data_IF_673743493429
#
_entry.id   IF_673743493429
#
_cell.length_a   1.000
_cell.length_b   1.000
_cell.length_c   1.000
_cell.angle_alpha   90.00
_cell.angle_beta   90.00
_cell.angle_gamma   90.00
#
_symmetry.space_group_name_H-M   'P 1'
#
loop_
_entity.id
_entity.type
_entity.pdbx_description
1 polymer ?
#
# COMPACT_ATOMS: atom_id res chain seq x y z
N UNK A 1 10.61 -2.53 -27.76
CA UNK A 1 11.70 -1.67 -27.16
C UNK A 1 12.70 -2.65 -26.68
N UNK A 2 14.13 -2.97 -27.28
CA UNK A 2 14.78 -3.48 -26.47
C UNK A 2 15.29 -2.98 -25.27
N UNK A 3 15.72 -3.96 -24.33
CA UNK A 3 15.70 -3.45 -22.73
C UNK A 3 16.71 -2.67 -22.89
N UNK A 4 17.71 -2.25 -23.75
CA UNK A 4 18.91 -1.36 -23.31
C UNK A 4 18.35 -0.09 -24.29
N UNK A 5 17.67 0.04 -25.11
CA UNK A 5 17.10 1.21 -25.45
C UNK A 5 15.96 1.82 -24.61
N UNK A 6 15.43 1.27 -23.53
CA UNK A 6 14.35 1.73 -22.82
C UNK A 6 15.21 1.88 -21.06
N UNK A 7 16.07 1.54 -20.89
CA UNK A 7 17.15 2.25 -19.83
C UNK A 7 17.77 3.35 -20.39
N UNK A 8 18.45 3.33 -21.77
CA UNK A 8 18.42 4.94 -22.21
C UNK A 8 17.45 6.02 -21.73
N UNK A 9 16.00 5.60 -22.07
CA UNK A 9 15.36 6.52 -22.09
C UNK A 9 15.12 6.47 -20.93
N UNK A 10 14.54 6.01 -20.15
CA UNK A 10 14.46 6.55 -18.33
C UNK A 10 15.35 7.23 -17.97
N UNK A 11 17.14 6.84 -18.46
CA UNK A 11 18.29 8.01 -17.78
C UNK A 11 18.16 9.17 -18.41
N UNK A 12 17.33 9.32 -19.52
CA UNK A 12 17.07 11.01 -19.66
C UNK A 12 16.04 11.35 -19.40
N UNK A 13 15.17 11.06 -18.34
CA UNK A 13 14.11 11.69 -17.63
C UNK A 13 14.68 11.55 -15.66
N UNK A 14 16.16 11.20 -15.58
CA UNK A 14 16.49 11.20 -14.13
C UNK A 14 16.34 12.51 -13.75
N UNK A 15 16.78 13.95 -14.18
CA UNK A 15 17.29 14.81 -13.19
C UNK A 15 15.47 15.76 -13.60
N UNK A 16 14.51 15.07 -14.19
CA UNK A 16 13.32 15.86 -14.49
C UNK A 16 12.06 15.07 -13.38
N UNK A 17 12.74 13.26 -13.25
CA UNK A 17 12.37 12.70 -12.09
C UNK A 17 12.31 13.59 -10.95
N UNK A 18 13.72 13.46 -10.11
CA UNK A 18 14.59 14.25 -9.24
C UNK A 18 13.65 15.25 -8.83
N UNK A 19 13.59 16.52 -9.70
CA UNK A 19 12.97 17.92 -9.47
C UNK A 19 11.08 17.55 -9.45
N UNK A 20 10.42 16.41 -9.93
CA UNK A 20 9.19 16.64 -9.42
C UNK A 20 9.20 15.61 -8.35
N UNK A 21 10.23 14.39 -7.54
CA UNK A 21 10.13 14.08 -6.69
C UNK A 21 9.87 15.02 -5.47
N UNK A 22 11.23 16.21 -5.02
CA UNK A 22 11.32 17.03 -4.59
C UNK A 22 10.62 18.15 -4.43
N UNK A 23 9.38 18.33 -5.33
CA UNK A 23 8.26 19.17 -5.62
C UNK A 23 7.53 18.44 -5.12
N UNK A 24 6.91 17.10 -5.15
CA UNK A 24 6.06 15.75 -4.29
C UNK A 24 6.53 15.61 -2.78
N UNK A 25 7.76 15.57 -2.36
CA UNK A 25 7.70 15.24 -1.17
C UNK A 25 8.05 16.92 -0.11
N UNK A 26 8.78 17.92 -0.79
CA UNK A 26 8.93 18.91 -0.22
C UNK A 26 10.00 18.81 1.14
N UNK A 27 10.73 17.47 0.85
CA UNK A 27 11.93 16.65 1.69
C UNK A 27 13.06 15.95 0.58
N UNK A 28 14.20 16.27 1.06
CA UNK A 28 15.18 15.93 0.22
C UNK A 28 15.43 14.52 0.58
N UNK A 29 15.38 14.03 1.91
CA UNK A 29 15.74 12.79 1.96
C UNK A 29 14.80 11.66 1.27
N UNK A 30 13.52 12.24 1.51
CA UNK A 30 12.12 11.95 0.94
C UNK A 30 12.36 11.47 -0.40
N UNK A 31 12.83 12.47 -1.14
CA UNK A 31 12.52 12.64 -2.62
C UNK A 31 13.48 11.60 -2.95
N UNK A 32 14.64 11.36 -2.76
CA UNK A 32 15.56 10.64 -3.12
C UNK A 32 14.90 8.87 -2.76
N UNK A 33 14.28 8.63 -1.99
CA UNK A 33 13.41 7.62 -1.84
C UNK A 33 12.65 7.47 -2.83
N UNK A 34 11.91 8.24 -3.11
CA UNK A 34 10.33 8.35 -3.63
C UNK A 34 11.31 8.55 -5.41
N UNK A 35 12.22 8.73 -5.95
CA UNK A 35 12.84 9.38 -6.70
C UNK A 35 13.11 7.23 -7.25
N UNK A 36 14.04 6.43 -6.38
CA UNK A 36 14.33 5.07 -6.79
C UNK A 36 13.55 4.53 -6.36
N UNK A 37 12.36 4.20 -5.51
CA UNK A 37 11.28 4.02 -5.81
C UNK A 37 10.95 3.52 -7.34
N UNK A 38 10.38 4.94 -7.42
CA UNK A 38 9.93 5.10 -9.14
C UNK A 38 10.77 4.34 -10.14
N UNK A 39 11.72 4.80 -9.87
CA UNK A 39 13.14 4.01 -10.90
C UNK A 39 12.92 2.46 -11.23
N UNK A 40 13.05 2.00 -10.03
CA UNK A 40 12.84 0.65 -9.49
C UNK A 40 11.64 -0.37 -10.03
N UNK A 41 10.43 0.77 -9.55
CA UNK A 41 8.91 0.02 -10.52
C UNK A 41 8.77 0.11 -12.21
N UNK A 42 9.33 1.37 -12.67
CA UNK A 42 9.56 1.06 -14.52
C UNK A 42 10.81 0.54 -14.83
N UNK A 43 11.66 -0.13 -13.87
CA UNK A 43 12.46 -0.79 -14.30
C UNK A 43 11.34 -2.47 -14.56
N UNK A 44 10.98 -2.36 -13.30
CA UNK A 44 10.06 -3.63 -13.19
C UNK A 44 8.86 -3.69 -14.40
N UNK A 45 8.23 -2.99 -14.54
CA UNK A 45 6.82 -2.48 -15.22
C UNK A 45 8.10 -2.17 -16.53
N UNK A 46 8.69 -2.43 -17.18
CA UNK A 46 9.30 -1.72 -18.55
C UNK A 46 8.02 -2.58 -19.46
N UNK A 47 7.46 -4.05 -19.33
CA UNK A 47 7.01 -4.75 -20.34
C UNK A 47 5.37 -3.91 -20.69
N UNK A 48 5.15 -3.52 -19.55
CA UNK A 48 3.92 -2.54 -19.68
C UNK A 48 3.80 -0.67 -20.64
N UNK A 49 5.04 -0.70 -21.09
CA UNK A 49 5.50 0.67 -21.94
C UNK A 49 5.21 0.47 -23.33
N UNK A 50 4.07 1.10 -23.08
CA UNK A 50 3.76 1.09 -25.17
C UNK A 50 4.83 1.91 -25.81
N UNK A 51 5.94 1.49 -26.54
CA UNK A 51 7.17 2.29 -27.49
C UNK A 51 6.18 3.21 -28.25
N UNK A 52 6.52 4.47 -27.96
CA UNK A 52 5.72 5.82 -29.11
C UNK A 52 5.09 6.47 -28.08
N UNK A 53 4.68 6.06 -26.79
CA UNK A 53 3.66 6.46 -26.16
C UNK A 53 4.43 7.70 -25.19
N UNK A 54 4.19 8.82 -24.41
CA UNK A 54 4.86 9.74 -23.57
C UNK A 54 5.33 9.22 -22.70
N UNK A 55 6.56 9.03 -22.06
CA UNK A 55 7.69 7.74 -21.30
C UNK A 55 7.40 9.00 -19.84
N UNK A 56 7.65 10.38 -20.38
CA UNK A 56 7.68 11.05 -19.17
C UNK A 56 6.62 11.37 -18.46
N UNK A 57 5.09 11.08 -18.74
CA UNK A 57 3.86 11.56 -18.45
C UNK A 57 3.82 9.78 -17.59
N UNK A 58 4.13 8.61 -18.37
CA UNK A 58 3.89 7.38 -17.73
C UNK A 58 4.72 7.57 -16.68
N UNK A 59 6.15 7.68 -16.59
CA UNK A 59 7.35 7.74 -15.13
C UNK A 59 6.30 9.03 -13.81
N UNK A 60 5.85 10.07 -14.09
CA UNK A 60 4.87 10.70 -13.81
C UNK A 60 3.92 9.92 -12.96
N UNK A 61 3.29 9.48 -13.37
CA UNK A 61 2.13 8.22 -13.06
C UNK A 61 2.38 7.06 -12.22
N UNK A 62 3.52 6.96 -12.51
CA UNK A 62 4.51 5.48 -11.41
C UNK A 62 4.95 6.16 -10.13
N UNK A 63 5.34 7.61 -10.31
CA UNK A 63 6.06 8.51 -8.95
C UNK A 63 4.81 9.06 -8.50
N UNK A 64 3.61 9.39 -8.77
CA UNK A 64 2.63 10.08 -7.98
C UNK A 64 1.84 8.78 -7.34
N UNK A 65 1.27 7.89 -8.11
CA UNK A 65 0.95 6.41 -7.53
C UNK A 65 1.71 5.95 -6.01
N UNK A 66 3.39 5.99 -6.90
CA UNK A 66 3.74 5.65 -5.66
C UNK A 66 3.79 6.65 -4.19
N UNK A 67 4.09 8.13 -4.04
CA UNK A 67 3.95 8.83 -3.58
C UNK A 67 2.61 8.99 -2.70
N UNK A 68 1.65 8.53 -3.35
CA UNK A 68 0.26 8.76 -2.63
C UNK A 68 0.43 7.59 -1.76
N UNK A 69 0.95 6.31 -2.41
CA UNK A 69 1.18 4.59 -1.53
C UNK A 69 1.37 5.30 -0.30
N UNK A 70 2.86 5.69 -0.33
CA UNK A 70 3.37 5.76 0.41
C UNK A 70 2.62 6.66 2.04
N UNK A 71 2.04 7.93 1.02
CA UNK A 71 1.49 8.75 2.15
C UNK A 71 0.34 7.86 2.77
N UNK A 72 -0.64 7.03 2.07
CA UNK A 72 -1.43 6.19 2.88
C UNK A 72 -1.06 5.76 3.81
N UNK A 73 -0.34 4.55 3.63
CA UNK A 73 1.02 4.24 4.68
C UNK A 73 1.46 4.86 5.67
N UNK A 74 2.28 6.04 5.47
CA UNK A 74 2.19 6.60 6.82
C UNK A 74 1.26 7.30 7.49
N UNK A 75 0.24 7.41 6.53
CA UNK A 75 -0.86 7.88 7.52
C UNK A 75 -1.88 6.62 8.82
N UNK A 76 -2.10 5.50 7.46
CA UNK A 76 -2.30 4.25 8.03
C UNK A 76 -1.22 3.92 9.21
N UNK A 77 0.18 4.13 9.55
CA UNK A 77 0.76 3.82 10.46
C UNK A 77 0.70 4.89 11.50
N UNK A 78 0.49 6.02 11.15
CA UNK A 78 0.37 7.08 12.37
C UNK A 78 -1.13 6.93 13.03
N UNK A 79 -1.96 6.45 12.73
CA UNK A 79 -3.38 6.09 13.22
C UNK A 79 -3.03 4.74 14.01
N UNK A 80 -2.31 4.29 13.73
CA UNK A 80 -2.14 3.02 14.08
C UNK A 80 -1.45 2.98 15.58
N UNK A 81 -0.35 4.31 15.27
CA UNK A 81 0.91 4.95 16.31
C UNK A 81 -0.38 5.30 17.33
N UNK A 82 -1.47 6.12 17.32
CA UNK A 82 -2.34 6.99 17.84
C UNK A 82 -3.59 5.88 18.75
N UNK A 83 -3.88 4.55 17.91
CA UNK A 83 -4.37 3.75 18.26
C UNK A 83 -3.89 2.94 19.51
N UNK A 84 -2.44 2.87 19.51
CA UNK A 84 -1.76 2.26 20.66
C UNK A 84 -1.52 3.54 21.18
N UNK A 85 -1.16 4.38 21.54
CA UNK A 85 -1.07 5.24 22.24
C UNK A 85 -2.40 6.13 23.56
N UNK A 86 -3.31 5.50 21.94
CA UNK A 86 -5.00 5.26 23.27
C UNK A 86 -5.48 4.49 23.72
N UNK A 87 -4.35 2.95 24.18
CA UNK A 87 -4.75 1.86 24.85
C UNK A 87 -3.70 2.00 25.80
N UNK A 88 -4.55 1.90 27.37
CA UNK A 88 -3.59 1.57 28.36
C UNK A 88 -2.25 0.01 28.01
N UNK A 89 -1.16 0.55 28.47
CA UNK A 89 -0.14 -0.64 28.49
C UNK A 89 -0.55 -2.06 28.22
N UNK A 90 -1.60 -2.25 28.08
CA UNK A 90 -2.32 -4.27 28.32
C UNK A 90 -2.10 -4.77 26.62
N UNK A 91 -1.43 -5.23 26.51
CA UNK A 91 -1.04 -6.36 25.31
C UNK A 91 -0.69 -5.93 24.23
N UNK A 92 0.31 -5.42 23.60
CA UNK A 92 1.01 -5.62 22.90
C UNK A 92 1.35 -6.91 22.83
N UNK A 93 0.71 -8.36 22.19
CA UNK A 93 1.42 -9.63 22.17
C UNK A 93 2.21 -9.77 21.08
N UNK A 94 3.06 -10.64 21.39
CA UNK A 94 4.08 -11.39 20.49
C UNK A 94 3.12 -12.22 19.14
N UNK A 95 2.10 -11.91 19.13
CA UNK A 95 0.80 -11.74 17.89
C UNK A 95 1.17 -11.08 17.17
N UNK A 96 1.70 -9.97 17.51
CA UNK A 96 1.14 -8.32 16.38
C UNK A 96 2.93 -8.60 15.52
N UNK A 97 4.02 -9.30 16.42
CA UNK A 97 5.02 -9.64 16.03
C UNK A 97 5.12 -10.51 14.83
N UNK A 98 4.58 -11.89 15.20
CA UNK A 98 3.94 -12.85 13.95
C UNK A 98 3.89 -12.46 12.99
N UNK A 99 2.59 -11.81 13.15
CA UNK A 99 1.92 -10.86 11.55
C UNK A 99 2.44 -10.41 10.97
N UNK A 100 3.85 -9.69 11.50
CA UNK A 100 4.90 -8.81 10.89
C UNK A 100 5.76 -9.84 9.64
N UNK A 101 6.12 -11.01 10.58
CA UNK A 101 6.74 -11.72 9.96
C UNK A 101 6.08 -13.07 9.37
N UNK A 102 5.17 -13.23 9.05
CA UNK A 102 4.39 -14.09 8.65
C UNK A 102 4.24 -13.89 6.44
N UNK A 103 4.47 -14.60 6.24
CA UNK A 103 4.43 -15.19 4.61
C UNK A 103 3.45 -14.44 4.51
N UNK A 104 3.38 -13.99 3.24
CA UNK A 104 2.18 -13.20 2.52
C UNK A 104 1.11 -14.53 2.17
N UNK A 105 1.73 -15.35 1.79
CA UNK A 105 0.51 -16.60 1.46
C UNK A 105 -0.07 -17.65 2.69
N UNK A 106 0.39 -17.51 4.02
CA UNK A 106 -0.47 -17.91 5.28
C UNK A 106 -1.63 -16.96 5.75
N UNK A 107 -1.08 -15.54 5.61
CA UNK A 107 -2.05 -14.40 5.84
C UNK A 107 -3.44 -14.29 4.62
N UNK A 108 -2.87 -14.17 3.31
CA UNK A 108 -4.03 -14.83 2.55
C UNK A 108 -4.85 -16.54 2.82
N UNK A 109 -4.55 -17.38 3.63
CA UNK A 109 -5.03 -18.21 3.91
C UNK A 109 -6.33 -17.81 4.86
N UNK A 110 -5.82 -17.46 5.73
CA UNK A 110 -6.20 -16.71 6.75
C UNK A 110 -7.26 -15.71 6.46
N UNK A 111 -7.32 -15.22 5.58
CA UNK A 111 -8.45 -14.00 5.39
C UNK A 111 -9.48 -14.94 4.76
N UNK A 112 -9.35 -15.80 3.47
CA UNK A 112 -9.80 -16.58 2.54
C UNK A 112 -10.68 -17.25 3.62
N UNK A 113 -10.10 -17.81 4.46
CA UNK A 113 -10.95 -18.48 5.85
C UNK A 113 -12.31 -17.50 6.28
N UNK A 114 -12.04 -16.61 6.55
CA UNK A 114 -13.03 -15.60 7.27
C UNK A 114 -14.75 -15.64 6.62
N UNK A 115 -15.63 -15.62 7.25
CA UNK A 115 -16.74 -15.37 6.79
C UNK A 115 -16.90 -14.14 5.53
N UNK A 116 -17.78 -14.23 4.46
CA UNK A 116 -17.73 -13.80 3.67
C UNK A 116 -17.92 -12.12 3.62
N UNK A 117 -19.01 -11.63 4.72
CA UNK A 117 -18.99 -10.33 5.18
C UNK A 117 -17.89 -9.46 5.94
N UNK A 118 -17.12 -9.92 6.27
CA UNK A 118 -15.53 -9.61 7.17
C UNK A 118 -14.39 -9.90 5.85
N UNK A 119 -14.30 -11.06 5.47
CA UNK A 119 -13.57 -11.02 4.32
C UNK A 119 -13.61 -10.37 3.06
N UNK A 120 -14.55 -10.02 2.29
CA UNK A 120 -14.53 -9.12 1.05
C UNK A 120 -14.53 -7.53 1.95
N UNK A 121 -14.91 -7.01 2.79
CA UNK A 121 -14.48 -5.88 3.34
C UNK A 121 -12.79 -6.10 3.64
N UNK A 122 -12.78 -6.80 4.72
CA UNK A 122 -10.87 -6.78 4.61
C UNK A 122 -9.74 -6.98 3.62
N UNK A 123 -10.66 -7.09 2.80
CA UNK A 123 -9.37 -7.66 1.41
C UNK A 123 -9.78 -6.38 0.76
N UNK A 124 -10.61 -5.77 0.60
CA UNK A 124 -11.04 -4.51 -0.17
C UNK A 124 -10.23 -3.53 0.83
N UNK A 125 -10.37 -3.28 1.96
CA UNK A 125 -9.23 -2.71 2.65
C UNK A 125 -7.89 -2.66 2.51
N UNK A 126 -7.66 -4.12 2.56
CA UNK A 126 -5.66 -4.00 1.87
C UNK A 126 -6.03 -3.76 0.73
N UNK A 127 -6.77 -3.97 -0.33
CA UNK A 127 -6.39 -3.51 -1.57
C UNK A 127 -6.37 -1.79 -1.28
N UNK A 128 -6.70 -1.17 -0.45
CA UNK A 128 -5.94 0.23 -0.20
C UNK A 128 -7.44 1.23 -0.65
N UNK A 129 -8.70 0.32 -0.52
CA UNK A 129 -9.83 1.31 -0.72
C UNK A 129 -10.43 1.53 0.51
N UNK A 130 -10.80 2.97 0.98
CA UNK A 130 -11.36 3.49 1.96
C UNK A 130 -12.62 3.20 2.61
N UNK A 131 -12.59 3.23 3.70
CA UNK A 131 -14.36 2.81 4.28
C UNK A 131 -15.61 3.31 3.49
N UNK A 132 -15.45 4.50 2.87
CA UNK A 132 -16.25 5.48 2.28
C UNK A 132 -16.68 4.69 1.19
N UNK A 133 -14.93 4.39 0.13
CA UNK A 133 -15.63 3.34 -1.24
C UNK A 133 -15.97 2.50 -0.78
N UNK A 134 -15.53 1.57 0.50
CA UNK A 134 -16.10 0.20 0.47
C UNK A 134 -17.72 0.35 0.74
N UNK A 135 -18.29 1.56 1.68
CA UNK A 135 -19.54 1.07 1.80
C UNK A 135 -20.34 1.62 0.45
N UNK A 136 -20.18 2.53 -0.40
CA UNK A 136 -20.36 2.87 -1.49
C UNK A 136 -20.60 1.40 -2.96
N UNK A 137 -19.31 0.68 -2.42
CA UNK A 137 -19.23 -0.73 -3.61
C UNK A 137 -20.41 -1.15 -3.08
N UNK A 138 -20.51 -1.39 -1.99
CA UNK A 138 -21.37 -2.40 -0.99
C UNK A 138 -22.93 -2.09 -0.70
N UNK A 139 -23.02 -1.44 -0.70
CA UNK A 139 -24.75 -0.66 -0.28
C UNK A 139 -24.62 -0.74 0.94
N UNK A 140 -23.88 -0.72 1.81
CA UNK A 140 -23.72 -0.32 2.97
C UNK A 140 -23.53 0.74 3.81
N UNK A 141 -24.18 0.83 5.19
CA UNK A 141 -23.42 1.73 6.15
C UNK A 141 -21.84 2.04 5.92
N UNK A 142 -21.55 2.88 6.13
CA UNK A 142 -19.88 3.04 6.62
C UNK A 142 -19.62 2.36 7.67
N UNK A 143 -20.41 3.28 8.97
CA UNK A 143 -20.41 2.16 10.78
C UNK A 143 -20.34 0.64 10.18
N UNK A 144 -20.80 -0.12 9.22
CA UNK A 144 -20.75 -1.25 9.13
C UNK A 144 -19.79 -2.12 9.08
N UNK A 145 -18.97 -0.82 7.78
CA UNK A 145 -17.99 -1.45 7.22
C UNK A 145 -16.68 -1.24 8.10
N UNK A 146 -16.79 -0.10 9.04
CA UNK A 146 -15.43 0.17 10.33
C UNK A 146 -15.88 -1.42 10.94
N UNK A 147 -16.98 -1.68 11.68
CA UNK A 147 -17.49 -2.66 12.39
C UNK A 147 -16.88 -4.00 11.49
N UNK A 148 -17.09 -4.57 10.48
CA UNK A 148 -16.67 -5.49 9.54
C UNK A 148 -15.31 -5.55 9.52
N UNK A 149 -14.59 -4.52 9.59
CA UNK A 149 -12.79 -4.61 8.96
C UNK A 149 -12.98 -4.86 10.55
N UNK A 150 -12.95 -4.24 11.87
CA UNK A 150 -12.40 -4.88 13.31
C UNK A 150 -12.78 -5.58 13.89
N UNK A 151 -13.74 -6.45 13.17
CA UNK A 151 -14.25 -8.52 13.55
C UNK A 151 -13.48 -9.10 12.98
N UNK A 152 -12.93 -8.80 11.48
CA UNK A 152 -12.19 -9.55 10.43
C UNK A 152 -10.75 -9.37 11.47
N UNK A 153 -10.28 -8.37 11.68
CA UNK A 153 -8.94 -7.94 12.18
C UNK A 153 -8.79 -8.93 13.86
N UNK A 154 -9.68 -8.62 14.18
CA UNK A 154 -9.73 -9.85 15.78
C UNK A 154 -9.92 -10.76 15.69
N UNK A 155 -10.67 -11.62 14.33
CA UNK A 155 -10.46 -13.47 14.24
C UNK A 155 -9.45 -13.75 13.20
N UNK A 156 -8.08 -12.87 13.07
CA UNK A 156 -7.03 -12.73 12.30
C UNK A 156 -6.41 -13.07 13.39
N UNK A 157 -6.44 -12.30 14.35
CA UNK A 157 -5.44 -12.31 15.63
C UNK A 157 -5.31 -13.57 16.28
N UNK A 158 -6.98 -13.86 16.55
CA UNK A 158 -6.86 -14.86 17.23
C UNK A 158 -6.48 -16.21 16.30
N UNK A 159 -6.82 -16.69 15.24
CA UNK A 159 -5.98 -17.74 14.19
C UNK A 159 -4.82 -17.60 14.30
N UNK A 160 -3.88 -16.47 14.85
CA UNK A 160 -2.38 -16.39 14.16
C UNK A 160 -1.88 -17.11 16.31
N UNK A 161 -2.78 -16.46 17.19
CA UNK A 161 -2.84 -16.43 18.44
C UNK A 161 -2.71 -18.07 18.64
N UNK A 162 -3.60 -19.02 18.27
CA UNK A 162 -3.37 -20.60 18.23
C UNK A 162 -2.92 -21.29 17.23
N UNK A 163 -2.07 -20.55 16.31
CA UNK A 163 -0.96 -21.22 15.50
C UNK A 163 0.75 -21.22 16.24
#
# INVERSE_FOLDING_TARGET
>A
MLPTEFNHHLLLHTNLLRAYAVKLTGDIEMSKDLYQDTYCKALSHREQFIPGTNMKAWLHTIMYNTFINQLKRKHLYAKYKLFQERLPVAEFDAVDERILHMEVKELAIMINGLPSPFRDCLQKYCKGFTYAEIAQQSGEPIGTIKSRVHVARKLIKAKVSDT
#
